data_IF_655261501282
#
_entry.id   IF_655261501282
#
_cell.length_a   1.000
_cell.length_b   1.000
_cell.length_c   1.000
_cell.angle_alpha   90.00
_cell.angle_beta   90.00
_cell.angle_gamma   90.00
#
_symmetry.space_group_name_H-M   'P 1'
#
loop_
_entity.id
_entity.type
_entity.pdbx_description
1 polymer ?
#
# COMPACT_ATOMS: atom_id res chain seq x y z
N UNK A 1 16.46 -25.75 -17.79
CA UNK A 1 17.02 -24.55 -16.48
C UNK A 1 15.44 -23.66 -16.69
N UNK A 2 14.80 -23.88 -15.26
CA UNK A 2 14.00 -22.64 -16.02
C UNK A 2 14.33 -21.28 -14.99
N UNK A 3 14.17 -20.15 -15.43
CA UNK A 3 14.22 -18.96 -15.03
C UNK A 3 13.41 -18.90 -13.74
N UNK A 4 14.42 -18.47 -12.28
CA UNK A 4 13.40 -18.48 -11.02
C UNK A 4 12.65 -17.14 -11.32
N UNK A 5 11.49 -17.02 -10.81
CA UNK A 5 10.48 -16.38 -10.45
C UNK A 5 10.91 -15.09 -10.04
N UNK A 6 10.34 -13.83 -10.78
CA UNK A 6 10.51 -12.40 -9.88
C UNK A 6 9.57 -12.23 -8.61
N UNK A 7 10.05 -12.24 -7.50
CA UNK A 7 9.01 -12.35 -6.24
C UNK A 7 8.55 -10.86 -6.06
N UNK A 8 8.67 -9.81 -6.89
CA UNK A 8 8.45 -8.60 -6.99
C UNK A 8 7.04 -7.75 -6.61
N UNK A 9 6.69 -8.31 -7.31
CA UNK A 9 5.55 -7.37 -7.78
C UNK A 9 3.77 -7.61 -8.08
N UNK A 10 3.67 -8.39 -7.42
CA UNK A 10 2.43 -9.11 -7.62
C UNK A 10 1.68 -9.26 -6.23
N UNK A 11 0.60 -8.28 -6.15
CA UNK A 11 -0.34 -8.42 -5.06
C UNK A 11 -0.89 -9.98 -4.86
N UNK A 12 -0.68 -10.14 -3.32
CA UNK A 12 -0.39 -11.72 -3.28
C UNK A 12 -1.81 -12.12 -3.30
N UNK A 13 -2.24 -13.69 -4.52
CA UNK A 13 -3.18 -14.42 -4.10
C UNK A 13 -3.47 -14.86 -2.86
N UNK A 14 -2.74 -15.18 -1.86
CA UNK A 14 -2.85 -15.29 -0.66
C UNK A 14 -3.77 -14.85 -0.07
N UNK A 15 -3.56 -13.18 -0.68
CA UNK A 15 -4.35 -11.88 0.41
C UNK A 15 -5.84 -12.15 0.37
N UNK A 16 -6.34 -12.71 -0.86
CA UNK A 16 -7.62 -13.02 -1.48
C UNK A 16 -8.19 -13.57 -1.00
N UNK A 17 -7.32 -14.99 -1.17
CA UNK A 17 -8.59 -16.17 -0.26
C UNK A 17 -8.32 -15.91 1.66
N UNK A 18 -7.26 -15.23 2.30
CA UNK A 18 -7.33 -14.71 3.29
C UNK A 18 -8.03 -13.78 3.70
N UNK A 19 -8.61 -12.80 3.08
CA UNK A 19 -9.50 -11.39 3.46
C UNK A 19 -11.29 -12.03 3.07
N UNK A 20 -11.32 -13.55 1.83
CA UNK A 20 -12.50 -14.12 1.58
C UNK A 20 -13.01 -14.63 3.41
N UNK A 21 -11.74 -15.38 3.41
CA UNK A 21 -12.19 -16.52 4.45
C UNK A 21 -12.45 -15.55 5.80
N UNK A 22 -11.49 -14.59 5.94
CA UNK A 22 -12.08 -13.36 7.38
C UNK A 22 -13.07 -12.65 7.03
N UNK A 23 -14.05 -13.02 5.81
CA UNK A 23 -15.51 -12.66 5.53
C UNK A 23 -16.52 -13.73 6.21
N UNK A 24 -15.64 -15.17 5.64
CA UNK A 24 -16.40 -16.57 6.07
C UNK A 24 -17.46 -15.85 4.86
N UNK A 25 -16.85 -16.02 3.44
CA UNK A 25 -17.07 -16.23 1.94
C UNK A 25 -16.79 -17.67 1.82
N UNK A 26 -17.89 -18.04 0.90
CA UNK A 26 -17.11 -19.41 0.04
C UNK A 26 -16.44 -18.51 -1.18
N UNK A 27 -15.54 -19.07 -2.02
CA UNK A 27 -14.96 -18.92 -3.31
C UNK A 27 -16.14 -18.51 -4.39
N UNK A 28 -17.62 -19.02 -4.50
CA UNK A 28 -18.44 -18.50 -5.25
C UNK A 28 -18.99 -17.31 -4.93
N UNK A 29 -19.64 -17.20 -3.67
CA UNK A 29 -19.98 -15.91 -3.29
C UNK A 29 -19.29 -14.73 -3.22
N UNK A 30 -17.29 -14.84 -3.13
CA UNK A 30 -16.51 -13.84 -3.70
C UNK A 30 -16.61 -13.73 -4.80
N UNK A 31 -16.62 -14.63 -5.75
CA UNK A 31 -16.59 -14.80 -6.94
C UNK A 31 -18.32 -13.33 -7.79
N UNK A 32 -18.92 -13.48 -7.40
CA UNK A 32 -20.48 -13.18 -7.34
C UNK A 32 -19.84 -11.58 -7.10
N UNK A 33 -19.54 -11.39 -5.63
CA UNK A 33 -18.96 -10.55 -5.00
C UNK A 33 -18.80 -9.28 -5.98
N UNK A 34 -17.47 -10.50 -6.63
CA UNK A 34 -16.50 -9.33 -7.24
C UNK A 34 -16.73 -9.42 -8.87
N UNK A 35 -18.20 -10.02 -8.92
CA UNK A 35 -18.42 -9.61 -10.68
C UNK A 35 -17.57 -10.76 -11.52
N UNK A 36 -16.86 -11.90 -11.06
CA UNK A 36 -15.90 -12.77 -11.91
C UNK A 36 -16.54 -13.73 -11.64
N UNK A 37 -16.20 -15.20 -12.69
CA UNK A 37 -16.05 -16.35 -12.25
C UNK A 37 -15.68 -16.96 -11.40
N UNK A 38 -15.89 -18.15 -10.69
CA UNK A 38 -15.34 -19.02 -9.52
C UNK A 38 -14.25 -19.39 -9.67
N UNK A 39 -13.86 -20.23 -10.79
CA UNK A 39 -12.38 -20.11 -11.87
C UNK A 39 -11.94 -18.96 -11.66
N UNK A 40 -12.25 -17.67 -12.41
CA UNK A 40 -11.21 -16.91 -12.20
C UNK A 40 -10.94 -16.56 -11.02
N UNK A 41 -11.27 -16.31 -9.56
CA UNK A 41 -11.20 -16.21 -8.77
C UNK A 41 -9.91 -17.31 -8.27
N UNK A 42 -10.17 -18.58 -8.63
CA UNK A 42 -9.61 -19.58 -8.16
C UNK A 42 -8.00 -19.99 -8.75
N UNK A 43 -7.88 -19.56 -9.88
CA UNK A 43 -6.50 -19.08 -10.45
C UNK A 43 -6.10 -17.86 -10.15
N UNK A 44 -6.87 -16.64 -9.62
CA UNK A 44 -6.15 -15.58 -8.66
C UNK A 44 -5.69 -15.96 -7.47
N UNK A 45 -6.45 -16.68 -6.61
CA UNK A 45 -6.35 -17.67 -5.26
C UNK A 45 -4.77 -18.18 -5.31
N UNK A 46 -4.81 -18.77 -6.19
CA UNK A 46 -3.76 -19.89 -6.29
C UNK A 46 -2.25 -19.05 -7.04
N UNK A 47 -2.54 -17.63 -7.33
CA UNK A 47 -1.15 -17.43 -8.12
C UNK A 47 -0.99 -17.37 -9.29
N UNK A 48 -1.72 -18.21 -10.37
CA UNK A 48 -1.69 -18.79 -11.45
C UNK A 48 -2.24 -17.47 -12.45
N UNK A 49 -2.84 -15.85 -11.69
CA UNK A 49 -2.75 -15.07 -12.79
C UNK A 49 -2.74 -14.20 -11.76
N UNK A 50 -1.73 -12.66 -12.45
CA UNK A 50 -1.38 -11.71 -12.03
C UNK A 50 -2.83 -10.84 -11.55
N UNK A 51 -3.01 -10.12 -10.65
CA UNK A 51 -4.04 -9.29 -10.40
C UNK A 51 -3.76 -8.12 -11.39
N UNK A 52 -5.12 -7.03 -11.85
CA UNK A 52 -5.25 -6.22 -12.84
C UNK A 52 -5.54 -5.17 -11.41
N UNK A 53 -4.77 -4.16 -11.69
CA UNK A 53 -4.98 -2.43 -11.03
C UNK A 53 -6.40 -2.36 -10.59
N UNK A 54 -7.69 -2.98 -11.70
CA UNK A 54 -9.27 -2.61 -11.84
C UNK A 54 -9.39 -3.84 -11.03
N UNK A 55 -9.10 -5.21 -11.19
CA UNK A 55 -9.67 -5.74 -10.05
C UNK A 55 -9.30 -5.23 -8.73
N UNK A 56 -8.01 -5.00 -8.84
CA UNK A 56 -7.47 -5.13 -7.09
C UNK A 56 -8.61 -3.55 -6.53
N UNK A 57 -8.49 -2.71 -7.17
CA UNK A 57 -9.40 -1.74 -6.51
C UNK A 57 -11.22 -2.31 -6.03
N UNK A 58 -11.36 -3.29 -7.23
CA UNK A 58 -12.92 -3.92 -6.43
C UNK A 58 -12.51 -4.51 -5.91
N UNK A 59 -11.91 -5.51 -5.30
CA UNK A 59 -11.40 -6.47 -4.14
C UNK A 59 -10.45 -5.37 -2.90
N UNK A 60 -10.10 -4.20 -2.78
CA UNK A 60 -10.34 -3.45 -1.88
C UNK A 60 -11.22 -3.05 -1.06
N UNK A 61 -12.21 -2.92 -2.14
CA UNK A 61 -13.83 -2.41 -1.70
C UNK A 61 -14.75 -3.67 -1.13
N UNK A 62 -14.98 -4.22 -2.02
CA UNK A 62 -15.48 -6.08 -1.78
C UNK A 62 -15.22 -6.87 -0.22
N UNK A 63 -13.94 -6.84 -0.77
CA UNK A 63 -12.96 -7.78 0.37
C UNK A 63 -12.63 -7.07 1.80
N UNK A 64 -12.48 -5.72 1.70
CA UNK A 64 -11.72 -4.57 2.56
C UNK A 64 -10.44 -5.02 2.88
N UNK A 65 -9.69 -5.30 1.90
CA UNK A 65 -8.56 -5.38 1.81
C UNK A 65 -7.52 -4.07 2.18
N UNK A 66 -6.50 -4.60 2.93
CA UNK A 66 -5.88 -3.07 3.79
C UNK A 66 -4.87 -2.63 2.46
N UNK A 67 -4.83 -1.26 2.44
CA UNK A 67 -3.96 -0.70 1.26
C UNK A 67 -2.84 -0.68 0.84
N UNK A 68 -2.40 -2.15 1.88
CA UNK A 68 -0.70 -2.58 1.83
C UNK A 68 -0.82 -3.49 0.19
N UNK A 69 -2.45 -4.09 -0.03
CA UNK A 69 -2.50 -4.84 -1.20
C UNK A 69 -2.68 -4.32 -2.27
N UNK A 70 -2.34 -2.93 -2.35
CA UNK A 70 -2.27 -2.12 -3.75
C UNK A 70 -0.49 -2.61 -4.26
N UNK A 71 -0.70 -2.62 -5.86
CA UNK A 71 0.37 -2.99 -6.56
C UNK A 71 1.41 -1.96 -5.70
N UNK A 72 2.82 -2.51 -5.76
CA UNK A 72 3.75 -1.33 -5.82
C UNK A 72 4.20 -1.21 -7.28
N UNK A 73 5.05 0.10 -7.23
CA UNK A 73 5.05 0.35 -8.87
C UNK A 73 6.68 0.02 -8.79
N UNK A 74 7.20 -1.21 -9.49
CA UNK A 74 8.33 -1.43 -9.76
C UNK A 74 9.33 -0.01 -10.58
N UNK A 75 10.21 0.26 -10.30
CA UNK A 75 10.98 1.36 -10.89
C UNK A 75 11.69 1.07 -12.23
N UNK A 76 11.52 -0.19 -13.09
CA UNK A 76 12.22 -0.54 -13.97
C UNK A 76 10.65 -0.22 -14.93
N UNK A 77 9.78 0.30 -14.60
CA UNK A 77 8.66 1.15 -15.42
C UNK A 77 8.60 2.70 -15.04
N UNK A 78 10.25 3.48 -16.02
CA UNK A 78 10.15 4.82 -16.30
C UNK A 78 9.10 5.19 -16.92
N UNK A 79 7.86 5.50 -16.28
CA UNK A 79 6.68 6.51 -17.28
C UNK A 79 7.20 7.46 -17.02
N UNK A 80 7.01 8.28 -17.49
CA UNK A 80 7.59 10.20 -17.78
C UNK A 80 6.93 10.72 -16.65
N UNK A 81 8.16 11.49 -15.99
CA UNK A 81 7.95 12.48 -15.09
C UNK A 81 6.69 13.10 -15.00
N UNK A 82 5.93 12.86 -14.39
CA UNK A 82 4.54 14.05 -14.68
C UNK A 82 4.73 14.84 -14.10
N UNK A 83 4.92 16.39 -14.29
CA UNK A 83 5.37 17.58 -13.57
C UNK A 83 4.11 17.75 -12.66
N UNK A 84 3.02 16.65 -12.23
CA UNK A 84 2.14 17.38 -11.46
C UNK A 84 2.53 17.22 -9.92
N UNK A 85 2.50 17.77 -9.35
CA UNK A 85 3.06 17.89 -7.77
C UNK A 85 1.82 17.13 -7.07
N UNK A 86 2.71 15.74 -6.39
CA UNK A 86 2.10 15.30 -5.74
C UNK A 86 0.77 15.78 -4.91
N UNK A 87 -0.09 15.36 -4.43
CA UNK A 87 -0.70 16.20 -3.28
C UNK A 87 -1.23 14.94 -2.38
N UNK A 88 -0.01 15.06 -1.06
CA UNK A 88 0.32 13.93 -0.51
C UNK A 88 -0.89 14.28 0.70
N UNK A 89 -1.48 15.28 1.11
CA UNK A 89 -1.91 15.94 1.96
C UNK A 89 -3.82 14.49 1.62
N UNK A 90 -4.11 14.99 0.46
CA UNK A 90 -5.29 14.31 -0.09
C UNK A 90 -4.66 12.63 -0.36
N UNK A 91 -3.82 12.06 -0.53
CA UNK A 91 -3.45 10.55 -0.25
C UNK A 91 -3.36 10.07 1.22
N UNK A 92 -2.74 10.78 2.01
CA UNK A 92 -3.10 10.65 3.35
C UNK A 92 -4.54 10.79 4.13
N UNK A 93 -4.86 11.66 3.29
CA UNK A 93 -6.56 11.56 3.67
C UNK A 93 -7.03 10.15 3.19
N UNK A 94 -7.04 10.06 1.50
CA UNK A 94 -7.48 8.45 1.59
C UNK A 94 -7.03 7.08 2.30
N UNK A 95 -5.84 7.64 3.20
CA UNK A 95 -5.36 6.22 3.66
C UNK A 95 -5.86 6.48 5.28
N UNK A 96 -6.87 7.39 5.61
CA UNK A 96 -7.37 7.57 6.58
C UNK A 96 -6.80 8.58 7.87
N UNK A 97 -5.94 9.10 7.75
CA UNK A 97 -5.39 10.08 8.23
C UNK A 97 -6.31 11.33 9.00
N UNK A 98 -6.28 11.35 10.41
CA UNK A 98 -7.15 12.24 11.07
C UNK A 98 -7.25 13.75 10.61
N UNK A 99 -5.93 14.02 10.31
CA UNK A 99 -5.32 15.21 10.46
C UNK A 99 -5.86 15.95 8.81
N UNK A 100 -5.83 14.81 7.75
CA UNK A 100 -6.70 15.22 6.44
C UNK A 100 -7.82 14.10 6.47
N UNK A 101 -8.78 14.06 6.99
CA UNK A 101 -10.27 13.24 6.70
C UNK A 101 -11.09 13.81 6.28
N UNK A 102 -10.98 15.54 5.78
CA UNK A 102 -11.66 16.40 4.97
C UNK A 102 -11.48 15.67 3.16
N UNK A 103 -10.28 14.90 2.73
CA UNK A 103 -9.65 14.23 1.82
C UNK A 103 -10.15 13.42 1.76
N UNK A 104 -10.80 12.50 2.71
CA UNK A 104 -11.00 10.55 2.31
C UNK A 104 -11.45 10.49 1.13
N UNK A 105 -12.03 11.23 0.38
CA UNK A 105 -13.19 10.58 -0.93
C UNK A 105 -12.20 9.70 -2.28
N UNK A 106 -11.00 9.79 -1.94
CA UNK A 106 -9.86 9.88 -2.97
C UNK A 106 -9.67 8.16 -2.89
N UNK A 107 -9.32 7.68 -3.97
CA UNK A 107 -8.89 6.02 -3.97
C UNK A 107 -7.24 6.25 -3.27
N UNK A 108 -6.88 5.15 -2.53
CA UNK A 108 -5.73 5.05 -1.80
C UNK A 108 -4.20 4.37 -2.56
N UNK A 109 -3.67 4.78 -2.26
CA UNK A 109 -2.28 4.02 -2.57
C UNK A 109 -1.75 3.04 -1.90
N UNK A 110 -0.92 1.89 -2.01
CA UNK A 110 0.09 1.48 -1.53
C UNK A 110 0.42 2.75 -0.26
N UNK A 111 0.61 2.38 1.09
CA UNK A 111 1.14 3.18 2.08
C UNK A 111 2.47 3.25 1.98
N UNK A 112 3.26 2.60 1.53
CA UNK A 112 4.75 1.87 1.29
C UNK A 112 5.57 2.97 0.12
N UNK A 113 4.48 3.21 -0.77
CA UNK A 113 5.00 4.31 -2.09
C UNK A 113 4.68 5.60 -1.72
N UNK A 114 3.32 5.94 -1.22
CA UNK A 114 3.07 7.27 -0.38
C UNK A 114 4.25 7.83 0.54
N UNK A 115 4.43 6.88 1.39
CA UNK A 115 6.10 6.97 2.30
C UNK A 115 7.44 7.66 1.59
N UNK A 116 7.40 6.71 0.74
CA UNK A 116 8.79 6.66 0.14
C UNK A 116 8.43 7.94 -1.22
N UNK A 117 7.45 8.31 -1.53
CA UNK A 117 7.53 9.53 -2.66
C UNK A 117 7.79 10.66 -1.85
N UNK A 118 6.91 10.69 -0.58
CA UNK A 118 6.94 11.86 0.57
C UNK A 118 8.23 12.26 1.31
N UNK A 119 8.85 10.79 1.46
CA UNK A 119 10.30 11.36 1.45
C UNK A 119 11.46 11.52 0.82
N UNK A 120 10.66 11.98 -0.48
CA UNK A 120 11.47 12.01 -1.79
C UNK A 120 11.28 13.52 -2.09
N UNK A 121 10.29 14.05 -1.76
CA UNK A 121 9.96 14.98 -1.87
C UNK A 121 10.57 16.26 -1.34
N UNK A 122 11.24 17.41 -2.04
CA UNK A 122 12.42 18.01 -1.71
C UNK A 122 12.23 18.92 -0.72
N UNK A 123 10.50 19.49 -1.04
CA UNK A 123 9.86 20.82 -0.21
C UNK A 123 8.16 20.35 0.27
N UNK A 124 8.39 19.47 1.21
CA UNK A 124 7.24 18.78 1.79
C UNK A 124 6.39 19.00 2.87
N UNK A 125 4.67 19.69 2.37
CA UNK A 125 4.12 20.69 3.60
C UNK A 125 4.94 20.39 5.18
N UNK A 126 4.51 20.46 6.01
CA UNK A 126 5.06 20.53 7.34
C UNK A 126 4.10 19.55 8.01
N UNK A 127 2.42 20.10 7.46
CA UNK A 127 1.39 18.80 8.10
C UNK A 127 1.63 17.36 7.57
N UNK A 128 1.84 17.56 6.61
CA UNK A 128 2.37 16.01 5.44
C UNK A 128 3.40 15.16 6.12
N UNK A 129 4.58 15.77 6.45
CA UNK A 129 6.15 15.74 6.95
C UNK A 129 5.59 15.05 8.32
N UNK A 130 4.68 15.48 9.59
CA UNK A 130 4.11 15.46 11.05
C UNK A 130 3.24 13.98 10.42
N UNK A 131 2.50 13.65 9.70
CA UNK A 131 1.72 12.56 9.13
C UNK A 131 2.75 11.40 8.97
N UNK A 132 3.71 11.63 8.44
CA UNK A 132 4.89 10.16 7.99
C UNK A 132 4.95 9.10 9.28
N UNK A 133 5.22 9.64 10.22
CA UNK A 133 5.60 8.70 11.41
C UNK A 133 3.96 8.20 12.00
N UNK A 134 2.98 8.57 12.05
CA UNK A 134 1.51 8.12 12.48
C UNK A 134 1.08 7.04 10.75
N UNK A 135 1.63 7.29 9.90
CA UNK A 135 1.31 6.36 8.38
C UNK A 135 2.34 4.97 8.50
N UNK A 136 3.63 5.14 8.92
CA UNK A 136 4.35 3.90 9.08
C UNK A 136 3.58 3.42 10.70
N UNK A 137 3.34 4.12 11.55
CA UNK A 137 2.68 3.27 12.50
C UNK A 137 1.69 2.46 12.49
N UNK A 138 0.73 2.87 11.50
CA UNK A 138 -0.95 3.09 10.77
C UNK A 138 -0.64 1.25 10.17
N UNK A 139 0.80 1.00 9.63
CA UNK A 139 0.67 0.40 7.94
C UNK A 139 1.92 -0.33 8.36
N UNK A 140 1.86 -1.10 9.44
CA UNK A 140 2.98 -2.16 10.02
C UNK A 140 3.30 -3.16 9.30
N UNK A 141 2.17 -3.48 8.78
CA UNK A 141 2.33 -4.70 7.59
C UNK A 141 2.52 -4.25 6.25
N UNK A 142 3.00 -3.13 5.86
CA UNK A 142 3.42 -2.53 4.25
C UNK A 142 5.12 -3.56 3.98
N UNK A 143 5.42 -3.66 2.93
CA UNK A 143 6.30 -4.10 2.42
C UNK A 143 7.38 -3.14 2.72
N UNK A 144 8.06 -3.38 4.09
CA UNK A 144 9.26 -2.62 4.44
C UNK A 144 10.34 -3.44 4.04
N UNK A 145 10.35 -4.19 3.11
CA UNK A 145 11.65 -4.64 2.69
C UNK A 145 12.17 -3.54 0.85
N UNK A 146 10.62 -3.98 0.48
CA UNK A 146 10.58 -2.76 -0.50
C UNK A 146 10.91 -1.27 -0.81
N UNK A 147 10.29 -0.73 0.89
CA UNK A 147 10.37 -0.10 1.10
C UNK A 147 11.93 0.52 1.69
N UNK A 148 12.85 -0.09 2.25
CA UNK A 148 14.52 0.14 2.58
C UNK A 148 15.11 0.14 1.65
N UNK A 149 14.71 -0.93 0.61
CA UNK A 149 15.38 -1.08 -0.85
C UNK A 149 15.53 0.32 -1.99
N UNK A 150 14.14 0.81 -1.95
CA UNK A 150 13.82 1.74 -2.69
C UNK A 150 14.43 3.17 -2.19
N UNK A 151 14.16 3.16 -0.56
CA UNK A 151 14.91 4.19 0.08
C UNK A 151 16.38 4.61 -0.33
N UNK A 152 17.18 3.79 -0.11
CA UNK A 152 18.59 3.05 -0.50
C UNK A 152 18.68 4.06 -1.82
N UNK A 153 17.78 3.40 -2.78
CA UNK A 153 18.41 3.29 -4.14
C UNK A 153 17.92 5.17 -4.64
N UNK A 154 17.33 5.96 -3.78
CA UNK A 154 17.27 7.16 -3.96
C UNK A 154 17.98 8.28 -2.65
N UNK A 155 19.11 7.62 -1.84
CA UNK A 155 19.12 8.18 -0.66
C UNK A 155 18.70 8.91 0.04
N UNK A 156 17.48 8.11 0.33
CA UNK A 156 16.47 8.72 1.51
C UNK A 156 16.60 7.71 3.10
N UNK A 157 16.80 6.98 2.66
CA UNK A 157 17.15 6.04 4.15
C UNK A 157 17.32 6.88 5.57
N UNK A 158 18.03 7.59 5.59
CA UNK A 158 17.97 8.67 7.00
C UNK A 158 16.89 9.64 6.92
N UNK A 159 15.79 9.57 5.96
CA UNK A 159 15.05 10.21 6.12
C UNK A 159 13.82 9.19 6.97
N UNK A 160 13.82 8.00 6.09
CA UNK A 160 13.36 7.05 6.19
C UNK A 160 13.04 6.56 7.71
N UNK A 161 14.58 6.55 8.46
CA UNK A 161 14.76 6.33 9.34
C UNK A 161 14.60 7.27 10.22
N UNK A 162 14.36 8.33 10.26
CA UNK A 162 14.20 9.48 10.99
C UNK A 162 12.75 9.64 11.39
N UNK A 163 11.58 8.93 10.27
CA UNK A 163 10.16 9.03 10.72
C UNK A 163 9.94 7.82 11.10
N UNK A 164 10.77 6.65 11.09
CA UNK A 164 10.37 5.29 11.45
C UNK A 164 10.63 6.09 13.18
N UNK A 165 11.91 6.42 13.73
CA UNK A 165 12.26 6.70 14.78
C UNK A 165 11.30 7.55 15.63
N UNK A 166 10.78 8.49 15.21
CA UNK A 166 9.10 9.27 15.40
C UNK A 166 8.19 8.40 15.75
N UNK A 167 7.99 7.94 15.16
CA UNK A 167 6.87 6.68 15.16
C UNK A 167 6.89 6.11 16.09
N UNK A 168 8.13 5.25 16.81
CA UNK A 168 8.48 4.44 17.89
C UNK A 168 8.64 5.52 19.11
N UNK A 169 8.98 6.59 19.31
CA UNK A 169 8.76 7.98 19.86
C UNK A 169 7.34 7.88 20.42
N UNK A 170 6.54 8.16 19.51
CA UNK A 170 4.76 8.53 19.77
C UNK A 170 4.25 7.37 20.45
N UNK A 171 4.84 6.25 19.81
CA UNK A 171 4.09 4.72 20.61
C UNK A 171 4.66 4.59 21.84
N UNK A 172 6.04 4.85 22.30
CA UNK A 172 6.04 4.53 23.75
C UNK A 172 5.34 5.93 24.88
N UNK A 173 5.10 7.04 24.11
CA UNK A 173 3.95 8.13 24.54
C UNK A 173 2.99 8.00 24.99
N UNK A 174 2.29 7.29 24.25
CA UNK A 174 0.94 6.48 24.07
C UNK A 174 0.94 5.34 25.18
N UNK A 175 1.92 4.34 25.18
CA UNK A 175 1.58 3.65 26.53
C UNK A 175 1.60 3.65 27.97
N UNK A 176 2.85 5.11 28.34
CA UNK A 176 2.98 5.50 29.13
C UNK A 176 2.00 6.50 30.29
N UNK A 177 0.87 6.92 29.46
CA UNK A 177 -0.50 7.94 29.68
C UNK A 177 -1.38 7.38 29.79
#
# INVERSE_FOLDING_TARGET
MLPLGEEGDSVDGNLLKEARRKKKWTQEQAALALDVTQAYLSMLEKGHRRLSDRFVGKALKVLNLPATALPLRSEEVAMPVSSHKRDFSAELGALGYPGFSYLRARRPRNPAEVLLEALSEPNLDTRVAESLPWLALTYLEMDWDWLVRNAKLRDRQNRLGFAVFLASEDATTTMNG
#
